data_IF_820526690010
#
_entry.id   IF_820526690010
#
_cell.length_a   1.000
_cell.length_b   1.000
_cell.length_c   1.000
_cell.angle_alpha   90.00
_cell.angle_beta   90.00
_cell.angle_gamma   90.00
#
_symmetry.space_group_name_H-M   'P 1'
#
loop_
_entity.id
_entity.type
_entity.pdbx_description
1 polymer ?
#
# COMPACT_ATOMS: atom_id res chain seq x y z
N UNK A 1 -58.09 -6.30 -69.81
CA UNK A 1 -58.10 -7.45 -71.07
C UNK A 1 -56.82 -7.60 -71.08
N UNK A 2 -56.22 -8.75 -70.73
CA UNK A 2 -55.10 -9.82 -71.42
C UNK A 2 -54.39 -9.21 -71.83
N UNK A 3 -53.04 -10.08 -71.81
CA UNK A 3 -52.56 -11.17 -71.36
C UNK A 3 -51.02 -11.33 -71.65
N UNK A 4 -50.14 -12.24 -71.24
CA UNK A 4 -49.28 -13.14 -71.71
C UNK A 4 -48.47 -12.41 -72.81
N UNK A 5 -47.03 -13.35 -72.63
CA UNK A 5 -46.52 -14.68 -72.62
C UNK A 5 -44.87 -14.59 -72.02
N UNK A 6 -44.40 -15.57 -71.48
CA UNK A 6 -43.18 -16.40 -71.41
C UNK A 6 -41.74 -15.46 -71.71
N UNK A 7 -41.06 -15.76 -70.57
CA UNK A 7 -40.50 -16.98 -69.81
C UNK A 7 -39.46 -17.67 -71.03
N UNK A 8 -38.25 -18.10 -70.84
CA UNK A 8 -37.39 -19.02 -71.14
C UNK A 8 -35.82 -18.58 -70.69
N UNK A 9 -34.96 -19.45 -69.26
CA UNK A 9 -33.94 -20.43 -69.44
C UNK A 9 -33.04 -19.37 -69.58
N UNK A 10 -32.00 -19.38 -68.34
CA UNK A 10 -30.79 -20.33 -68.43
C UNK A 10 -30.14 -20.12 -66.68
N UNK A 11 -29.84 -21.57 -66.16
CA UNK A 11 -29.44 -21.89 -65.04
C UNK A 11 -27.86 -22.25 -65.58
N UNK A 12 -27.08 -21.38 -64.77
CA UNK A 12 -25.20 -21.29 -64.68
C UNK A 12 -25.06 -21.99 -63.19
N UNK A 13 -25.09 -23.30 -62.68
CA UNK A 13 -24.29 -23.93 -61.74
C UNK A 13 -23.17 -22.71 -61.59
N UNK A 14 -23.47 -22.68 -59.83
CA UNK A 14 -22.54 -22.14 -59.14
C UNK A 14 -22.49 -22.66 -57.82
N UNK A 15 -21.42 -24.28 -58.47
CA UNK A 15 -21.31 -25.24 -56.81
C UNK A 15 -19.42 -24.72 -56.87
N UNK A 16 -19.09 -24.77 -56.17
CA UNK A 16 -17.66 -25.14 -55.70
C UNK A 16 -16.99 -23.74 -55.28
N UNK A 17 -16.73 -23.94 -53.65
CA UNK A 17 -15.77 -22.88 -53.31
C UNK A 17 -15.87 -22.53 -51.74
N UNK A 18 -16.59 -23.35 -51.12
CA UNK A 18 -16.38 -23.21 -49.59
C UNK A 18 -15.05 -23.22 -49.52
N UNK A 19 -14.36 -22.79 -49.41
CA UNK A 19 -12.82 -22.54 -48.92
C UNK A 19 -13.34 -23.18 -47.19
N UNK A 20 -13.47 -24.57 -46.89
CA UNK A 20 -12.54 -24.60 -44.84
C UNK A 20 -11.83 -24.20 -44.62
N UNK A 21 -12.15 -22.83 -44.10
CA UNK A 21 -10.99 -22.15 -43.23
C UNK A 21 -11.35 -23.12 -42.16
N UNK A 22 -10.09 -23.71 -41.65
CA UNK A 22 -10.39 -24.83 -40.69
C UNK A 22 -10.22 -23.52 -39.45
N UNK A 23 -11.54 -23.58 -38.72
CA UNK A 23 -12.05 -23.37 -37.34
C UNK A 23 -10.60 -24.10 -36.76
N UNK A 24 -9.63 -23.34 -36.33
CA UNK A 24 -9.00 -22.98 -35.35
C UNK A 24 -9.53 -22.90 -34.48
N UNK A 25 -10.74 -23.70 -33.17
CA UNK A 25 -11.13 -23.79 -32.12
C UNK A 25 -9.60 -23.97 -31.54
N UNK A 26 -9.45 -22.25 -31.37
CA UNK A 26 -8.35 -22.34 -29.94
C UNK A 26 -9.17 -22.51 -28.74
N UNK A 27 -9.44 -23.94 -28.17
CA UNK A 27 -9.55 -24.85 -27.33
C UNK A 27 -9.38 -23.70 -25.94
N UNK A 28 -9.57 -22.91 -25.58
CA UNK A 28 -9.15 -22.07 -24.24
C UNK A 28 -9.22 -23.00 -23.33
N UNK A 29 -8.35 -24.03 -23.44
CA UNK A 29 -7.92 -24.68 -21.93
C UNK A 29 -8.61 -23.71 -20.66
N UNK A 30 -9.25 -23.60 -20.02
CA UNK A 30 -9.87 -23.15 -18.75
C UNK A 30 -8.90 -24.00 -17.75
N UNK A 31 -7.31 -23.99 -17.57
CA UNK A 31 -6.89 -24.56 -16.77
C UNK A 31 -7.64 -24.32 -15.10
N UNK A 32 -8.70 -25.11 -14.84
CA UNK A 32 -9.11 -24.96 -13.42
C UNK A 32 -7.81 -24.77 -12.63
N UNK A 33 -7.39 -23.76 -12.13
CA UNK A 33 -6.28 -22.91 -11.21
C UNK A 33 -6.94 -23.90 -9.86
N UNK A 34 -6.21 -24.70 -9.72
CA UNK A 34 -6.70 -25.35 -8.10
C UNK A 34 -5.59 -25.41 -7.16
N UNK A 35 -5.89 -24.39 -6.20
CA UNK A 35 -5.18 -24.46 -4.78
C UNK A 35 -4.80 -25.49 -3.90
N UNK A 36 -4.04 -26.16 -3.97
CA UNK A 36 -3.77 -27.00 -3.56
C UNK A 36 -2.60 -27.26 -2.07
N UNK A 37 -2.50 -26.96 -1.02
CA UNK A 37 -1.57 -27.01 0.46
C UNK A 37 -0.55 -27.82 -0.23
N UNK A 38 0.46 -27.72 -0.16
CA UNK A 38 1.68 -28.87 -0.41
C UNK A 38 3.12 -28.38 0.34
N UNK A 39 3.20 -29.11 1.84
CA UNK A 39 3.73 -28.66 3.00
C UNK A 39 5.64 -28.54 2.63
N UNK A 40 5.86 -29.34 1.32
CA UNK A 40 7.32 -29.14 0.62
C UNK A 40 7.53 -27.87 0.28
N UNK A 41 6.26 -27.09 -0.44
CA UNK A 41 6.48 -25.98 -1.13
C UNK A 41 6.19 -25.10 -0.25
N UNK A 42 5.60 -24.94 0.77
CA UNK A 42 5.20 -24.05 1.97
C UNK A 42 6.44 -24.11 3.12
N UNK A 43 7.47 -24.85 3.12
CA UNK A 43 8.71 -25.14 4.09
C UNK A 43 9.78 -24.50 3.21
N UNK A 44 9.86 -24.66 1.88
CA UNK A 44 10.71 -24.12 1.19
C UNK A 44 10.15 -22.73 0.84
N UNK A 45 9.15 -22.27 1.03
CA UNK A 45 8.76 -20.82 0.96
C UNK A 45 9.02 -20.19 2.01
N UNK A 46 8.86 -20.67 3.55
CA UNK A 46 8.95 -20.22 4.60
C UNK A 46 10.88 -20.33 4.64
N UNK A 47 11.64 -21.35 4.04
CA UNK A 47 13.30 -21.25 4.50
C UNK A 47 13.56 -19.95 3.28
N UNK A 48 13.15 -19.92 1.83
CA UNK A 48 13.94 -19.13 1.08
C UNK A 48 13.06 -18.06 1.32
N UNK A 49 11.76 -17.40 1.43
CA UNK A 49 11.00 -16.05 1.33
C UNK A 49 11.04 -15.86 2.61
N UNK A 50 11.06 -16.20 4.10
CA UNK A 50 11.32 -15.47 5.45
C UNK A 50 12.72 -15.85 6.03
N UNK A 51 13.21 -16.99 6.12
CA UNK A 51 14.61 -17.28 7.10
C UNK A 51 15.30 -16.48 6.50
N UNK A 52 15.83 -17.28 4.63
CA UNK A 52 16.93 -16.50 4.57
C UNK A 52 16.21 -14.87 3.99
N UNK A 53 15.73 -14.10 4.54
CA UNK A 53 15.77 -12.53 4.50
C UNK A 53 15.72 -12.08 5.84
N UNK A 54 16.32 -12.77 7.10
CA UNK A 54 16.48 -12.68 8.11
C UNK A 54 18.07 -11.29 8.30
N UNK A 55 18.29 -10.37 8.57
CA UNK A 55 19.75 -9.32 8.86
C UNK A 55 19.47 -9.37 10.17
N UNK A 56 20.91 -9.58 10.54
CA UNK A 56 21.06 -9.15 11.97
C UNK A 56 22.16 -7.59 11.90
N UNK A 57 21.56 -6.96 13.01
CA UNK A 57 22.49 -5.81 13.05
C UNK A 57 23.59 -6.00 13.52
N UNK A 58 24.49 -4.43 13.69
CA UNK A 58 25.95 -4.37 14.48
C UNK A 58 25.35 -4.41 16.32
N UNK A 59 24.34 -4.16 16.83
CA UNK A 59 23.99 -4.12 17.81
C UNK A 59 22.92 -5.68 18.30
N UNK A 60 22.94 -6.52 17.48
CA UNK A 60 22.23 -8.32 17.56
C UNK A 60 21.15 -8.20 17.06
N UNK A 61 20.24 -7.19 17.14
CA UNK A 61 19.01 -7.18 16.70
C UNK A 61 18.45 -7.74 14.90
N UNK A 62 17.10 -8.62 14.92
CA UNK A 62 17.30 -9.56 13.58
C UNK A 62 16.25 -8.27 12.74
N UNK A 63 16.26 -8.26 11.38
CA UNK A 63 15.17 -7.52 10.81
C UNK A 63 15.07 -7.91 9.14
N UNK A 64 14.51 -7.71 8.52
CA UNK A 64 13.73 -8.60 7.26
C UNK A 64 14.28 -7.74 6.00
N UNK A 65 14.95 -7.69 5.50
CA UNK A 65 15.78 -6.99 4.51
C UNK A 65 13.99 -7.25 3.15
N UNK A 66 13.84 -6.44 2.29
CA UNK A 66 13.61 -6.42 1.12
C UNK A 66 13.23 -7.26 -0.11
N UNK A 67 14.50 -7.77 -0.49
CA UNK A 67 15.25 -8.79 -1.51
C UNK A 67 16.14 -9.07 -1.01
N UNK A 68 16.57 -10.53 -1.15
CA UNK A 68 17.79 -11.51 -1.27
C UNK A 68 18.85 -11.10 -2.33
N UNK A 69 18.04 -10.13 -3.44
CA UNK A 69 18.90 -10.00 -4.72
C UNK A 69 19.37 -8.61 -4.45
N UNK A 70 18.42 -7.56 -4.02
CA UNK A 70 18.77 -6.09 -4.78
C UNK A 70 18.91 -5.17 -3.58
N UNK A 71 18.29 -6.04 -2.05
CA UNK A 71 18.73 -5.25 -0.60
C UNK A 71 19.63 -5.70 -0.04
N UNK A 72 20.22 -6.40 -0.12
CA UNK A 72 21.34 -7.88 0.42
C UNK A 72 21.78 -7.00 1.80
N UNK A 73 21.82 -5.72 1.83
CA UNK A 73 22.20 -4.89 3.70
C UNK A 73 20.71 -4.16 3.95
N UNK A 74 19.74 -4.39 3.23
CA UNK A 74 19.10 -2.85 4.02
C UNK A 74 17.91 -3.60 4.06
N UNK A 75 16.91 -2.83 5.44
CA UNK A 75 15.40 -3.24 5.52
C UNK A 75 14.40 -1.98 5.51
N UNK A 76 13.30 -2.06 5.03
CA UNK A 76 12.72 -1.10 4.83
C UNK A 76 11.69 -1.05 5.27
N UNK A 77 11.02 0.48 5.13
CA UNK A 77 9.26 0.52 6.53
C UNK A 77 8.63 0.00 5.78
N UNK A 78 8.25 0.01 4.73
CA UNK A 78 7.09 -0.16 4.10
C UNK A 78 7.11 -1.60 3.62
N UNK A 79 7.97 -2.35 3.40
CA UNK A 79 7.86 -4.05 3.38
C UNK A 79 7.95 -4.85 4.43
N UNK A 80 8.61 -3.80 5.66
CA UNK A 80 8.23 -3.91 7.12
C UNK A 80 6.79 -4.78 7.40
N UNK A 81 5.99 -3.40 7.28
CA UNK A 81 4.04 -3.04 7.23
C UNK A 81 3.66 -4.56 6.04
N UNK A 82 4.39 -4.41 5.22
CA UNK A 82 3.60 -5.71 4.43
C UNK A 82 4.35 -7.25 5.14
N UNK A 83 5.16 -7.50 5.72
CA UNK A 83 6.01 -8.48 5.44
C UNK A 83 5.43 -8.92 6.95
N UNK A 84 4.75 -8.12 8.11
CA UNK A 84 4.21 -8.39 9.26
C UNK A 84 2.57 -8.70 8.98
N UNK A 85 2.22 -8.07 8.53
CA UNK A 85 0.51 -8.20 7.48
C UNK A 85 0.76 -9.47 7.00
N UNK A 86 1.73 -10.11 5.78
CA UNK A 86 1.21 -11.50 5.76
C UNK A 86 2.02 -12.58 6.98
N UNK A 87 3.21 -12.27 7.14
CA UNK A 87 4.30 -13.32 8.43
C UNK A 87 3.39 -13.37 9.02
N UNK A 88 3.03 -12.40 10.00
CA UNK A 88 2.17 -12.24 11.35
C UNK A 88 1.13 -13.31 11.39
N UNK A 89 0.28 -14.09 10.53
CA UNK A 89 -0.60 -15.43 10.21
C UNK A 89 -0.05 -16.21 10.43
N UNK A 90 1.33 -16.82 10.05
CA UNK A 90 2.20 -18.50 10.44
C UNK A 90 3.14 -18.13 10.99
N UNK A 91 3.36 -17.08 11.48
CA UNK A 91 4.86 -17.26 12.77
C UNK A 91 4.32 -17.54 14.17
N UNK A 92 4.94 -18.42 15.29
CA UNK A 92 4.75 -19.06 16.41
C UNK A 92 5.47 -17.38 17.19
N UNK A 93 6.47 -17.23 16.99
CA UNK A 93 7.55 -16.05 17.00
C UNK A 93 7.21 -14.59 16.13
N UNK A 94 7.08 -13.50 16.63
CA UNK A 94 7.06 -12.34 16.04
C UNK A 94 8.34 -11.58 16.62
N UNK A 95 8.95 -11.81 17.53
CA UNK A 95 10.03 -11.04 18.42
C UNK A 95 10.89 -10.24 17.21
N UNK A 96 11.03 -11.16 15.91
CA UNK A 96 11.97 -10.52 15.08
C UNK A 96 11.06 -8.73 14.12
N UNK A 97 9.54 -9.12 14.39
CA UNK A 97 9.09 -7.64 14.14
C UNK A 97 9.35 -6.96 15.44
N UNK A 98 9.11 -6.95 16.46
CA UNK A 98 9.53 -6.24 17.78
C UNK A 98 10.73 -4.89 17.34
N UNK A 99 11.54 -6.50 17.22
CA UNK A 99 13.57 -5.89 16.84
C UNK A 99 13.50 -4.92 15.22
N UNK A 100 12.78 -5.10 14.48
CA UNK A 100 12.65 -4.99 13.42
C UNK A 100 12.01 -3.16 13.48
N UNK A 101 10.86 -3.07 14.16
CA UNK A 101 10.15 -1.86 14.16
C UNK A 101 10.69 -1.27 15.14
N UNK A 102 11.93 -1.70 16.32
CA UNK A 102 12.33 -0.86 17.15
C UNK A 102 13.63 -0.26 16.44
N UNK A 103 14.24 -0.91 15.15
CA UNK A 103 15.15 -0.56 15.09
C UNK A 103 14.75 0.73 14.00
N UNK A 104 13.43 1.21 13.52
CA UNK A 104 13.25 1.94 12.42
C UNK A 104 12.90 3.36 13.93
N UNK A 105 12.52 2.86 15.15
CA UNK A 105 11.71 4.01 15.53
C UNK A 105 12.91 4.40 16.57
N UNK A 106 14.10 3.79 16.59
CA UNK A 106 15.33 4.48 17.12
C UNK A 106 16.00 5.38 16.18
N UNK A 107 15.55 5.26 15.13
CA UNK A 107 16.19 6.21 14.01
C UNK A 107 14.73 6.98 13.26
N UNK A 108 13.92 7.17 14.03
CA UNK A 108 13.09 8.12 14.07
C UNK A 108 13.90 9.45 14.35
N UNK A 109 13.38 10.39 13.25
CA UNK A 109 14.01 12.07 13.96
C UNK A 109 13.26 12.72 14.70
N UNK A 110 13.57 14.14 15.60
CA UNK A 110 12.65 14.65 16.42
C UNK A 110 11.58 15.16 15.64
N UNK A 111 11.06 15.56 14.18
CA UNK A 111 10.46 16.12 13.51
C UNK A 111 8.96 14.76 12.96
N UNK A 112 9.83 13.03 13.53
CA UNK A 112 8.54 11.94 13.03
C UNK A 112 8.86 11.44 11.99
N UNK A 113 10.02 11.84 10.96
CA UNK A 113 10.51 11.43 10.11
C UNK A 113 11.18 10.11 10.14
N UNK A 114 10.52 8.75 9.76
CA UNK A 114 11.14 8.03 9.46
C UNK A 114 11.37 7.26 8.12
N UNK A 115 12.88 7.02 8.63
CA UNK A 115 13.64 6.70 7.47
C UNK A 115 13.28 5.59 6.79
N UNK A 116 13.58 5.55 5.13
CA UNK A 116 12.25 4.62 3.85
C UNK A 116 13.48 3.49 4.39
N UNK A 117 14.54 3.33 4.65
CA UNK A 117 15.35 2.72 4.48
C UNK A 117 16.69 2.21 5.74
N UNK A 118 17.14 1.54 6.63
CA UNK A 118 18.43 1.24 7.38
C UNK A 118 18.99 0.22 6.44
N UNK A 119 20.42 0.76 6.03
CA UNK A 119 21.39 -0.19 5.86
C UNK A 119 22.33 -1.00 7.40
N UNK A 120 21.82 -2.10 7.48
CA UNK A 120 22.33 -2.84 9.08
C UNK A 120 24.05 -3.00 9.02
N UNK A 121 24.76 -2.86 8.02
CA UNK A 121 26.04 -3.82 8.09
C UNK A 121 26.86 -1.84 8.21
N UNK A 122 26.62 -1.22 7.59
CA UNK A 122 26.85 0.53 7.58
C UNK A 122 26.10 1.02 8.66
N UNK A 123 25.25 0.62 9.43
CA UNK A 123 24.36 1.08 10.40
C UNK A 123 24.21 2.73 10.02
N UNK A 124 23.80 3.05 8.40
CA UNK A 124 23.42 4.14 7.75
C UNK A 124 21.63 4.18 8.10
N UNK A 125 21.20 5.48 7.30
CA UNK A 125 19.70 5.17 7.21
C UNK A 125 19.45 6.51 5.99
N UNK A 126 18.29 6.17 5.35
CA UNK A 126 18.03 7.81 4.50
C UNK A 126 16.46 7.58 4.63
N UNK A 127 15.95 8.87 4.39
CA UNK A 127 14.89 9.56 3.89
C UNK A 127 14.83 9.95 2.65
N UNK A 128 14.92 9.77 1.30
CA UNK A 128 14.69 11.00 0.35
C UNK A 128 13.14 11.22 -0.17
N UNK A 129 12.52 11.86 0.92
CA UNK A 129 11.65 12.32 0.75
C UNK A 129 9.87 11.64 -0.03
N UNK A 130 10.23 10.52 0.35
CA UNK A 130 9.16 9.75 0.43
C UNK A 130 8.08 9.44 1.68
N UNK A 131 6.76 9.88 1.28
CA UNK A 131 5.70 10.07 2.56
C UNK A 131 5.40 8.73 3.69
N UNK A 132 5.50 7.23 2.65
CA UNK A 132 5.00 6.49 3.30
C UNK A 132 5.81 5.15 4.01
N UNK A 133 7.31 5.76 4.97
CA UNK A 133 7.27 5.36 5.74
C UNK A 133 6.81 5.37 7.02
N UNK A 134 6.72 6.38 7.02
CA UNK A 134 5.89 7.19 8.25
C UNK A 134 4.24 6.19 8.88
N UNK A 135 3.48 6.39 8.28
CA UNK A 135 2.21 5.39 8.32
C UNK A 135 2.60 4.23 8.38
N UNK A 136 3.54 3.29 7.71
CA UNK A 136 3.54 2.58 7.52
C UNK A 136 4.55 1.80 9.35
N UNK A 137 5.11 2.37 9.67
CA UNK A 137 5.58 2.37 10.32
C UNK A 137 4.60 2.24 11.92
N UNK A 138 4.11 3.26 11.53
CA UNK A 138 2.38 2.78 12.50
C UNK A 138 1.92 1.85 12.58
N UNK A 139 1.36 1.69 11.07
CA UNK A 139 0.17 0.42 10.92
C UNK A 139 1.49 -0.99 11.52
N UNK A 140 2.91 -1.18 11.33
CA UNK A 140 3.66 -2.24 11.67
C UNK A 140 3.62 -2.56 13.20
N UNK A 141 4.03 -0.94 13.93
CA UNK A 141 3.72 -1.33 15.20
C UNK A 141 2.39 -1.71 15.92
N UNK A 142 1.35 -1.17 15.07
CA UNK A 142 -0.29 -1.60 15.85
C UNK A 142 -0.29 -3.13 15.31
N UNK A 143 -0.15 -3.40 13.68
CA UNK A 143 -0.30 -4.69 13.99
C UNK A 143 0.57 -6.12 14.51
N UNK A 144 1.60 -5.32 15.08
CA UNK A 144 2.55 -6.77 16.23
C UNK A 144 1.98 -6.37 17.20
N UNK A 145 1.18 -5.19 17.63
CA UNK A 145 0.54 -4.78 19.22
C UNK A 145 -0.50 -6.07 18.78
N UNK A 146 -1.42 -5.69 18.32
CA UNK A 146 -2.66 -6.26 17.93
C UNK A 146 -2.41 -7.68 17.96
N UNK A 147 -1.48 -8.27 17.64
CA UNK A 147 -1.51 -9.86 17.02
C UNK A 147 -0.60 -10.50 18.16
N UNK A 148 0.32 -9.85 19.12
CA UNK A 148 1.12 -10.33 20.18
C UNK A 148 0.46 -10.09 21.53
N UNK A 149 -0.51 -8.97 21.76
CA UNK A 149 -0.93 -8.47 22.95
C UNK A 149 0.64 -7.78 23.93
N UNK A 150 1.68 -7.07 23.09
CA UNK A 150 3.11 -6.70 23.27
C UNK A 150 2.67 -5.24 24.24
N UNK A 151 1.66 -4.57 24.99
CA UNK A 151 1.34 -3.75 25.79
C UNK A 151 2.60 -2.87 26.12
N UNK A 152 3.58 -3.72 26.59
CA UNK A 152 4.79 -3.54 27.28
C UNK A 152 5.48 -2.20 26.03
N UNK A 153 5.60 -2.48 25.29
CA UNK A 153 6.35 -2.48 23.63
C UNK A 153 5.61 -1.05 23.24
N UNK A 154 4.36 -1.23 23.10
CA UNK A 154 3.50 0.09 22.93
C UNK A 154 3.90 1.15 23.64
N UNK A 155 3.91 1.13 25.15
CA UNK A 155 3.88 2.29 26.24
C UNK A 155 5.03 2.63 26.11
N UNK A 156 6.24 1.34 25.97
CA UNK A 156 7.86 2.02 25.66
C UNK A 156 7.94 3.21 24.17
N UNK A 157 7.02 2.89 23.10
CA UNK A 157 7.48 3.63 22.02
C UNK A 157 6.26 4.68 22.07
N UNK A 158 5.22 4.38 22.65
CA UNK A 158 4.43 5.56 21.77
C UNK A 158 4.40 7.20 21.87
N UNK A 159 5.60 7.45 22.31
CA UNK A 159 5.84 9.00 22.05
C UNK A 159 6.39 9.13 21.17
N UNK A 160 7.03 8.18 20.58
CA UNK A 160 7.88 8.14 18.99
C UNK A 160 6.67 8.27 17.97
N UNK A 161 5.72 7.30 17.95
CA UNK A 161 5.01 6.90 16.94
C UNK A 161 3.64 8.46 17.26
N UNK A 162 3.82 8.67 18.23
CA UNK A 162 2.86 10.13 18.59
C UNK A 162 3.56 11.55 18.06
N UNK A 163 4.84 11.63 17.98
CA UNK A 163 5.69 12.21 16.63
C UNK A 163 5.45 12.04 15.44
N UNK A 164 5.41 10.92 14.59
CA UNK A 164 5.08 10.26 13.34
C UNK A 164 3.81 10.74 13.41
N UNK A 165 2.59 10.43 14.11
CA UNK A 165 1.05 10.80 13.47
C UNK A 165 1.13 12.01 13.57
N UNK A 166 1.80 13.11 14.32
CA UNK A 166 2.26 14.53 14.35
C UNK A 166 3.23 14.96 13.09
N UNK A 167 3.71 14.27 12.70
CA UNK A 167 4.07 14.75 11.41
C UNK A 167 3.13 14.82 10.25
N UNK A 168 2.38 13.65 10.28
CA UNK A 168 0.81 13.50 8.96
C UNK A 168 0.02 15.09 9.45
N UNK A 169 0.01 15.45 10.52
CA UNK A 169 -0.75 16.38 11.18
C UNK A 169 -0.52 17.93 10.33
N UNK A 170 1.12 17.17 10.86
CA UNK A 170 1.77 18.97 10.36
C UNK A 170 1.80 19.46 8.54
N UNK A 171 1.15 18.16 7.89
CA UNK A 171 0.86 18.55 6.07
C UNK A 171 -0.32 19.28 6.03
N UNK A 172 -1.50 19.00 6.72
CA UNK A 172 -2.73 20.22 6.78
C UNK A 172 -2.44 21.62 7.49
N UNK A 173 -2.07 22.33 6.49
CA UNK A 173 -1.71 23.71 6.91
C UNK A 173 -3.13 24.60 7.28
N UNK A 174 -3.96 23.87 7.13
CA UNK A 174 -5.27 24.86 7.18
C UNK A 174 -6.45 24.41 7.97
N UNK A 175 -6.29 23.36 8.37
CA UNK A 175 -7.34 22.27 9.51
C UNK A 175 -8.68 22.06 8.70
N UNK A 176 -8.21 21.64 7.59
CA UNK A 176 -9.39 21.68 6.95
C UNK A 176 -9.65 19.75 6.78
N UNK A 177 -8.49 19.15 6.78
CA UNK A 177 -8.73 17.70 7.38
C UNK A 177 -7.40 17.08 6.05
N UNK A 178 -7.30 17.75 5.41
CA UNK A 178 -6.28 17.34 4.74
C UNK A 178 -4.83 18.06 3.72
N UNK A 179 -4.04 17.24 3.69
CA UNK A 179 -2.52 17.40 3.31
C UNK A 179 -3.01 18.81 2.57
N UNK A 180 -1.90 19.72 2.68
CA UNK A 180 -2.12 20.99 1.55
C UNK A 180 -0.01 21.38 1.17
N UNK A 181 0.88 20.59 2.14
CA UNK A 181 1.72 20.93 1.54
C UNK A 181 2.48 20.23 1.18
N UNK A 182 2.56 20.16 -0.37
CA UNK A 182 3.67 19.23 -0.62
C UNK A 182 5.07 18.86 -0.76
N UNK A 183 5.37 18.40 0.48
CA UNK A 183 6.95 18.65 1.12
C UNK A 183 7.09 17.28 0.94
N UNK A 184 7.20 16.29 0.75
CA UNK A 184 7.32 14.96 0.34
C UNK A 184 6.92 14.28 -1.01
N UNK A 185 7.21 14.84 -2.61
CA UNK A 185 6.93 14.69 -3.54
C UNK A 185 6.98 13.30 -4.04
N UNK A 186 7.11 12.19 -3.08
CA UNK A 186 7.62 11.00 -3.50
C UNK A 186 6.45 10.01 -2.62
N UNK A 187 6.01 9.12 -3.47
CA UNK A 187 5.43 8.28 -2.51
C UNK A 187 5.45 6.75 -2.43
N UNK A 188 7.03 6.11 -3.38
CA UNK A 188 7.89 5.04 -2.97
C UNK A 188 9.29 5.84 -3.67
N UNK A 189 10.51 5.41 -2.86
CA UNK A 189 11.53 5.89 -2.71
C UNK A 189 12.10 6.40 -4.13
N UNK A 190 12.29 7.97 -4.37
CA UNK A 190 12.68 8.55 -5.41
C UNK A 190 12.06 8.70 -6.84
N UNK A 191 11.05 8.02 -6.99
CA UNK A 191 10.80 7.28 -8.22
C UNK A 191 9.25 7.23 -8.51
N UNK A 192 8.10 7.97 -7.72
CA UNK A 192 6.79 7.53 -8.06
C UNK A 192 6.29 8.85 -7.47
N UNK A 193 6.12 9.90 -8.44
CA UNK A 193 6.06 11.36 -7.78
C UNK A 193 4.22 11.69 -7.33
N UNK A 194 4.15 10.55 -6.70
CA UNK A 194 2.74 10.91 -6.02
C UNK A 194 2.64 11.12 -4.42
N UNK A 195 3.14 12.64 -4.29
CA UNK A 195 3.24 13.06 -2.81
C UNK A 195 1.77 12.74 -2.02
N UNK A 196 2.11 13.73 -1.08
CA UNK A 196 1.11 12.78 0.17
C UNK A 196 -0.36 13.85 0.13
N UNK A 197 -0.36 14.30 -1.07
CA UNK A 197 -1.91 15.21 -1.71
C UNK A 197 -2.70 13.61 -2.66
N UNK A 198 -1.59 12.63 -2.74
CA UNK A 198 -2.04 11.71 -3.38
C UNK A 198 -3.52 10.67 -2.21
N UNK A 199 -4.57 9.96 -3.14
CA UNK A 199 -5.38 9.35 -2.40
C UNK A 199 -5.19 7.74 -1.60
N UNK A 200 -3.87 7.27 -1.99
CA UNK A 200 -3.31 6.49 -1.32
C UNK A 200 -2.74 6.65 0.19
N UNK A 201 -2.36 7.80 -0.20
CA UNK A 201 -1.30 8.70 0.62
C UNK A 201 -2.50 9.13 1.74
N UNK A 202 -3.58 9.37 1.81
CA UNK A 202 -4.76 9.96 2.71
C UNK A 202 -5.04 8.72 2.92
N UNK A 203 -5.51 7.99 2.18
CA UNK A 203 -6.01 6.43 3.08
C UNK A 203 -5.13 5.93 3.63
N UNK A 204 -3.35 5.85 3.90
CA UNK A 204 -2.41 5.24 4.75
C UNK A 204 -2.57 5.91 6.17
N UNK A 205 -2.63 7.83 5.76
CA UNK A 205 -2.64 8.80 7.11
C UNK A 205 -3.87 8.81 7.72
N UNK A 206 -4.93 8.48 6.96
CA UNK A 206 -6.53 8.10 7.67
C UNK A 206 -6.54 6.67 8.64
N UNK A 207 -5.62 5.52 8.20
CA UNK A 207 -5.82 4.20 8.89
C UNK A 207 -4.49 4.21 10.12
N UNK A 208 -3.27 5.26 9.70
CA UNK A 208 -2.60 5.86 10.71
C UNK A 208 -3.40 6.41 12.14
N UNK A 209 -4.12 7.43 12.19
CA UNK A 209 -4.92 7.50 12.66
C UNK A 209 -6.28 6.69 13.96
N UNK A 210 -6.46 5.91 12.94
CA UNK A 210 -7.20 5.16 13.66
C UNK A 210 -6.36 4.45 14.02
N UNK A 211 -5.10 3.69 13.65
CA UNK A 211 -4.44 2.48 14.35
C UNK A 211 -3.17 3.74 15.96
N UNK A 212 -3.53 4.68 15.74
CA UNK A 212 -2.81 5.51 16.75
C UNK A 212 -3.72 5.51 17.84
N UNK A 213 -5.04 5.82 17.55
CA UNK A 213 -6.43 6.07 18.87
C UNK A 213 -6.39 4.93 19.56
N UNK A 214 -6.22 3.52 18.28
CA UNK A 214 -6.08 1.85 19.16
C UNK A 214 -4.70 1.80 20.40
N UNK A 215 -3.70 2.17 19.84
CA UNK A 215 -2.21 1.95 20.77
C UNK A 215 -2.45 3.06 21.67
N UNK A 216 -3.40 4.13 21.74
CA UNK A 216 -2.85 5.12 22.66
C UNK A 216 -4.36 4.66 23.96
N UNK A 217 -5.55 4.24 23.29
CA UNK A 217 -6.90 3.37 24.22
C UNK A 217 -6.09 2.00 24.91
N UNK A 218 -4.97 1.12 23.92
CA UNK A 218 -4.51 0.12 24.48
C UNK A 218 -3.47 0.54 25.67
N UNK A 219 -2.81 1.23 25.12
CA UNK A 219 -2.14 1.69 26.69
C UNK A 219 -2.57 2.45 28.01
N UNK A 220 -4.08 2.73 27.76
CA UNK A 220 -4.62 3.61 29.02
C UNK A 220 -4.44 5.08 28.31
N UNK A 221 -4.51 5.71 27.85
CA UNK A 221 -4.52 7.08 27.33
C UNK A 221 -5.49 7.79 26.87
N UNK A 222 -5.88 8.57 26.06
CA UNK A 222 -6.56 9.75 25.66
C UNK A 222 -6.26 9.44 24.15
N UNK A 223 -7.25 8.78 23.44
CA UNK A 223 -7.29 8.44 22.03
C UNK A 223 -8.30 9.54 21.20
N UNK A 224 -8.83 10.24 21.55
CA UNK A 224 -10.32 10.84 20.78
C UNK A 224 -9.52 12.01 20.11
N UNK A 225 -8.14 12.52 20.25
CA UNK A 225 -7.29 13.17 19.09
C UNK A 225 -7.10 12.54 17.90
N UNK A 226 -7.05 11.35 17.74
CA UNK A 226 -6.77 10.69 16.62
C UNK A 226 -7.98 10.07 15.78
N UNK A 227 -9.35 10.14 16.84
CA UNK A 227 -10.69 9.92 16.35
C UNK A 227 -10.71 11.34 15.50
N UNK A 228 -10.84 12.41 16.05
CA UNK A 228 -11.09 13.35 15.42
C UNK A 228 -10.32 13.30 14.08
N UNK A 229 -8.86 13.38 14.37
CA UNK A 229 -8.26 13.41 12.90
C UNK A 229 -8.58 13.04 12.03
N UNK A 230 -8.59 11.43 12.51
CA UNK A 230 -8.95 10.36 11.55
C UNK A 230 -10.70 11.09 10.42
N UNK A 231 -11.74 11.31 11.65
CA UNK A 231 -12.98 12.08 10.93
C UNK A 231 -12.94 12.84 10.10
N UNK A 232 -11.85 14.40 10.31
CA UNK A 232 -11.84 15.17 9.76
C UNK A 232 -11.05 15.04 8.10
N UNK A 233 -10.07 14.17 8.34
CA UNK A 233 -9.45 13.53 7.13
C UNK A 233 -10.69 12.85 6.24
N UNK A 234 -11.36 11.80 6.81
CA UNK A 234 -12.59 11.48 5.66
C UNK A 234 -13.53 12.46 5.39
N UNK A 235 -13.75 13.71 6.33
CA UNK A 235 -14.64 14.38 5.61
C UNK A 235 -14.22 15.30 4.92
N UNK A 236 -12.99 16.24 5.11
CA UNK A 236 -12.55 16.21 3.76
C UNK A 236 -12.40 15.92 2.77
N UNK A 237 -12.00 14.40 2.58
CA UNK A 237 -11.86 13.33 1.26
C UNK A 237 -13.11 13.04 0.75
N UNK A 238 -14.37 13.20 1.77
CA UNK A 238 -15.63 12.79 0.99
C UNK A 238 -16.50 14.56 0.38
N UNK A 239 -15.45 15.56 0.48
CA UNK A 239 -16.03 16.67 -0.32
C UNK A 239 -16.18 16.42 -1.38
N UNK A 240 -16.73 17.75 -2.18
CA UNK A 240 -16.77 17.69 -3.55
C UNK A 240 -15.48 18.25 -4.23
N UNK A 241 -15.05 18.46 -5.05
CA UNK A 241 -14.00 19.27 -5.94
C UNK A 241 -14.05 20.85 -5.28
N UNK A 242 -15.12 21.38 -5.40
CA UNK A 242 -15.77 22.26 -5.52
C UNK A 242 -15.29 22.78 -4.14
N UNK A 243 -15.59 22.34 -3.16
CA UNK A 243 -15.53 22.61 -1.57
C UNK A 243 -13.74 21.86 -1.40
N UNK A 244 -13.25 21.76 -2.16
CA UNK A 244 -11.85 21.57 -1.43
C UNK A 244 -11.74 19.76 -1.67
N UNK A 245 -12.22 18.92 -1.51
CA UNK A 245 -12.35 17.50 -1.54
C UNK A 245 -12.40 16.78 -2.52
N UNK A 246 -12.01 15.08 -2.57
CA UNK A 246 -11.51 14.45 -3.61
C UNK A 246 -12.79 13.83 -5.02
N UNK A 247 -14.03 14.56 -4.78
CA UNK A 247 -14.76 13.73 -5.26
C UNK A 247 -15.37 15.19 -6.61
N UNK A 248 -15.73 14.63 -7.76
CA UNK A 248 -15.46 15.56 -8.89
C UNK A 248 -17.29 14.87 -9.41
N UNK A 249 -17.98 15.58 -9.69
CA UNK A 249 -19.34 15.72 -10.52
C UNK A 249 -18.98 14.09 -11.72
N UNK A 250 -19.82 13.52 -11.88
CA UNK A 250 -19.65 12.44 -13.40
C UNK A 250 -18.83 11.74 -13.13
N UNK A 251 -18.13 11.56 -12.10
CA UNK A 251 -16.89 10.65 -12.07
C UNK A 251 -17.28 9.22 -10.81
N UNK A 252 -16.86 8.89 -11.33
CA UNK A 252 -17.28 7.26 -10.10
C UNK A 252 -16.11 7.00 -9.10
N UNK A 253 -14.85 7.76 -9.06
CA UNK A 253 -14.11 7.23 -8.71
C UNK A 253 -13.39 8.46 -7.83
N UNK A 254 -12.79 8.76 -6.80
CA UNK A 254 -11.84 10.08 -6.53
C UNK A 254 -10.96 10.33 -7.61
N UNK A 255 -10.47 11.66 -6.94
CA UNK A 255 -9.32 12.31 -7.84
C UNK A 255 -8.16 11.47 -7.34
N UNK A 256 -7.26 11.09 -8.21
CA UNK A 256 -5.94 10.29 -8.17
C UNK A 256 -5.34 10.87 -7.20
N UNK A 257 -4.66 12.05 -7.13
CA UNK A 257 -3.65 13.00 -6.70
C UNK A 257 -4.08 14.22 -7.08
N UNK A 258 -3.52 15.16 -6.20
CA UNK A 258 -3.46 16.40 -6.80
C UNK A 258 -1.50 17.10 -6.05
N UNK A 259 -1.44 18.56 -6.86
CA UNK A 259 0.07 18.78 -6.51
C UNK A 259 -0.16 20.12 -6.04
N UNK A 260 0.68 20.40 -4.99
CA UNK A 260 0.38 21.98 -4.75
C UNK A 260 0.50 23.22 -5.29
N UNK A 261 0.69 23.12 -6.54
CA UNK A 261 0.33 24.08 -7.97
C UNK A 261 -0.91 24.00 -8.11
N UNK A 262 -2.26 23.15 -8.18
CA UNK A 262 -3.41 23.36 -7.89
C UNK A 262 -3.69 21.96 -8.99
N UNK A 263 -2.56 21.69 -9.67
CA UNK A 263 -2.69 20.96 -10.91
C UNK A 263 -3.32 19.75 -9.96
N UNK A 264 -4.59 18.74 -10.85
CA UNK A 264 -5.08 17.67 -10.49
C UNK A 264 -5.39 16.53 -11.42
N UNK A 265 -4.88 15.62 -10.58
CA UNK A 265 -4.97 14.31 -11.86
C UNK A 265 -6.03 13.06 -11.31
N UNK A 266 -6.99 13.35 -12.45
CA UNK A 266 -8.50 12.56 -12.31
C UNK A 266 -8.86 10.98 -13.24
N UNK A 267 -7.67 10.36 -13.60
CA UNK A 267 -7.70 9.07 -14.19
C UNK A 267 -7.77 8.12 -12.99
N UNK A 268 -8.20 7.14 -13.05
CA UNK A 268 -8.47 5.90 -12.24
C UNK A 268 -6.99 5.47 -12.31
N UNK A 269 -6.61 5.59 -10.64
CA UNK A 269 -5.48 5.25 -10.40
C UNK A 269 -5.59 3.79 -9.29
N UNK A 270 -5.50 2.43 -10.15
CA UNK A 270 -4.99 1.20 -9.12
C UNK A 270 -3.58 0.97 -8.22
N UNK A 271 -3.18 1.99 -8.39
CA UNK A 271 -1.61 1.59 -7.41
C UNK A 271 -1.61 2.31 -6.42
N UNK A 272 -1.04 1.06 -5.43
CA UNK A 272 -1.26 1.82 -4.03
C UNK A 272 0.41 1.30 -3.55
#
# INVERSE_FOLDING_TARGET
MHTHHRITLLLLVLTLGLALVPESQAQMRLRVANSRFDLQTEQLLLTNGYLANILTTVDGRRVLRASQRNYTTTTWARDLDYAISGYGYVLTDMSIFRENIQVFLDKTDGGGVVPENVDVVQNTFENRQAWDAMPNLISASYSYAAKTGDRAFVAQNIATLERIAAWIERLDSNGDGLPDRDIFPYGYYDTVENGVMHTYALAKFYGAYRMMAELERWVGRESSRYDRLADQMRDGFHRSEQAGGYWRANQAWPIAWRKADGRVFSFLETFG
#
